data_IF_424935094875
#
_entry.id   IF_424935094875
#
_cell.length_a   1.000
_cell.length_b   1.000
_cell.length_c   1.000
_cell.angle_alpha   90.00
_cell.angle_beta   90.00
_cell.angle_gamma   90.00
#
_symmetry.space_group_name_H-M   'P 1'
#
loop_
_entity.id
_entity.type
_entity.pdbx_description
1 polymer ?
#
# COMPACT_ATOMS: atom_id res chain seq x y z
N UNK A 1 -11.76 5.40 -44.85
CA UNK A 1 -12.45 5.18 -43.80
C UNK A 1 -11.50 4.70 -42.71
N UNK A 2 -12.45 5.33 -41.47
CA UNK A 2 -11.85 5.39 -39.96
C UNK A 2 -10.60 5.70 -39.64
N UNK A 3 -10.78 7.00 -39.00
CA UNK A 3 -10.30 7.67 -37.76
C UNK A 3 -10.63 6.99 -36.60
N UNK A 4 -9.67 7.64 -35.32
CA UNK A 4 -10.80 7.68 -34.31
C UNK A 4 -10.49 6.80 -33.18
N UNK A 5 -9.45 6.79 -32.58
CA UNK A 5 -9.44 6.51 -30.98
C UNK A 5 -8.04 7.32 -29.75
N UNK A 6 -8.42 8.30 -29.77
CA UNK A 6 -7.64 9.45 -28.92
C UNK A 6 -7.85 10.29 -28.10
N UNK A 7 -9.09 10.30 -27.74
CA UNK A 7 -9.31 11.24 -26.77
C UNK A 7 -10.12 10.54 -25.70
N UNK A 8 -9.93 10.88 -24.65
CA UNK A 8 -10.72 10.41 -23.41
C UNK A 8 -10.30 10.52 -22.16
N UNK A 9 -9.35 10.85 -21.73
CA UNK A 9 -9.04 11.24 -20.01
C UNK A 9 -8.46 11.74 -19.11
N UNK A 10 -8.97 13.01 -19.82
CA UNK A 10 -8.20 14.32 -18.91
C UNK A 10 -9.54 15.47 -18.61
N UNK A 11 -10.57 14.91 -17.83
CA UNK A 11 -11.40 16.17 -17.45
C UNK A 11 -12.22 15.44 -16.49
N UNK A 12 -12.03 15.97 -15.39
CA UNK A 12 -12.63 15.58 -14.20
C UNK A 12 -11.97 15.93 -12.81
N UNK A 13 -11.57 16.93 -12.12
CA UNK A 13 -11.46 16.82 -10.62
C UNK A 13 -10.90 18.16 -10.03
N UNK A 14 -11.78 19.45 -10.11
CA UNK A 14 -11.67 20.75 -9.21
C UNK A 14 -13.05 20.83 -8.84
N UNK A 15 -12.81 20.49 -7.86
CA UNK A 15 -13.65 21.51 -6.66
C UNK A 15 -13.99 20.23 -5.53
N UNK A 16 -13.33 20.88 -4.02
CA UNK A 16 -13.05 22.42 -3.55
C UNK A 16 -12.95 22.28 -1.87
N UNK A 17 -11.86 23.17 -1.17
CA UNK A 17 -10.85 23.11 -0.10
C UNK A 17 -11.28 24.86 -0.36
N UNK A 18 -12.37 25.03 0.64
CA UNK A 18 -12.28 26.31 1.61
C UNK A 18 -12.28 26.16 2.62
N UNK A 19 -11.22 26.50 3.95
CA UNK A 19 -11.54 26.92 5.59
C UNK A 19 -11.77 28.16 5.46
N UNK A 20 -12.18 28.15 6.76
CA UNK A 20 -11.97 29.00 7.80
C UNK A 20 -14.16 29.66 8.21
N UNK A 21 -13.37 29.49 9.73
CA UNK A 21 -14.30 30.63 10.35
C UNK A 21 -14.99 30.19 12.13
N UNK A 22 -13.93 30.39 13.23
CA UNK A 22 -14.67 30.26 14.09
C UNK A 22 -15.89 31.54 14.79
N UNK A 23 -16.25 31.16 15.58
CA UNK A 23 -17.09 31.96 16.87
C UNK A 23 -18.00 30.63 17.15
N UNK A 24 -18.31 30.17 18.71
CA UNK A 24 -18.22 31.44 19.66
C UNK A 24 -19.60 31.23 20.65
N UNK A 25 -19.62 31.06 22.30
CA UNK A 25 -21.35 30.53 22.29
C UNK A 25 -20.79 29.78 23.76
N UNK A 26 -21.71 30.33 25.07
CA UNK A 26 -21.42 29.97 26.55
C UNK A 26 -22.46 29.51 27.18
N UNK A 27 -22.61 28.75 28.32
CA UNK A 27 -23.08 28.06 29.19
C UNK A 27 -24.87 27.84 28.81
N UNK A 28 -25.28 27.07 29.57
CA UNK A 28 -25.70 26.55 31.09
C UNK A 28 -25.49 25.28 31.76
N UNK A 29 -25.51 25.81 33.29
CA UNK A 29 -25.90 24.67 34.60
C UNK A 29 -27.07 24.24 34.90
N UNK A 30 -27.27 22.67 35.35
CA UNK A 30 -28.03 22.34 36.27
C UNK A 30 -28.55 20.43 35.71
N UNK A 31 -28.54 19.51 36.51
CA UNK A 31 -29.28 19.56 38.26
C UNK A 31 -28.80 18.31 38.47
N UNK A 32 -28.56 17.94 39.44
CA UNK A 32 -29.40 16.52 40.63
C UNK A 32 -29.27 15.41 39.71
N UNK A 33 -28.95 14.43 40.89
CA UNK A 33 -29.65 13.66 40.75
C UNK A 33 -28.50 12.21 41.27
N UNK A 34 -28.65 11.76 42.79
CA UNK A 34 -27.75 10.54 43.17
C UNK A 34 -28.46 9.46 43.23
N UNK A 35 -28.00 8.46 42.63
CA UNK A 35 -28.09 7.08 43.08
C UNK A 35 -27.18 5.87 43.17
N UNK A 36 -26.42 5.33 44.33
CA UNK A 36 -26.58 4.26 44.83
C UNK A 36 -25.63 2.84 43.72
N UNK A 37 -24.88 2.67 44.78
CA UNK A 37 -23.96 1.20 44.56
C UNK A 37 -24.28 0.41 43.39
N UNK A 38 -23.34 0.21 42.57
CA UNK A 38 -22.90 -0.61 41.32
C UNK A 38 -22.31 -1.27 41.54
N UNK A 39 -22.27 -2.42 41.32
CA UNK A 39 -21.41 -4.11 41.47
C UNK A 39 -20.25 -3.24 40.67
N UNK A 40 -19.18 -3.94 40.54
CA UNK A 40 -17.42 -4.37 39.91
C UNK A 40 -18.56 -4.83 38.88
N UNK A 41 -18.12 -3.69 37.78
CA UNK A 41 -18.05 -4.57 36.32
C UNK A 41 -17.21 -5.21 35.89
N UNK A 42 -17.23 -6.08 36.35
CA UNK A 42 -16.60 -7.50 35.29
C UNK A 42 -16.61 -6.90 33.81
N UNK A 43 -16.41 -6.37 32.92
CA UNK A 43 -17.07 -6.41 31.79
C UNK A 43 -17.10 -8.12 31.22
N UNK A 44 -18.38 -8.38 31.07
CA UNK A 44 -18.98 -9.60 30.39
C UNK A 44 -18.30 -9.74 28.82
N UNK A 45 -17.49 -10.62 29.04
CA UNK A 45 -17.18 -10.93 27.62
C UNK A 45 -18.19 -11.46 26.79
N UNK A 46 -18.57 -10.50 25.76
CA UNK A 46 -19.55 -11.22 25.27
C UNK A 46 -18.76 -12.18 24.31
N UNK A 47 -20.03 -13.22 24.50
CA UNK A 47 -19.20 -14.63 23.39
C UNK A 47 -20.12 -14.63 22.26
N UNK A 48 -20.06 -13.43 21.59
CA UNK A 48 -20.47 -13.07 20.15
C UNK A 48 -19.69 -13.20 19.12
N UNK A 49 -19.69 -15.08 19.00
CA UNK A 49 -18.85 -15.50 17.83
C UNK A 49 -16.97 -15.40 18.06
N UNK A 50 -16.39 -16.18 18.69
CA UNK A 50 -15.28 -16.64 18.50
C UNK A 50 -15.05 -16.87 16.96
N UNK A 51 -15.46 -16.04 16.29
CA UNK A 51 -15.01 -16.75 14.73
C UNK A 51 -13.83 -16.64 14.22
N UNK A 52 -12.85 -18.13 14.33
CA UNK A 52 -11.38 -17.80 14.14
C UNK A 52 -11.00 -17.55 12.54
N UNK A 53 -11.59 -16.26 12.28
CA UNK A 53 -11.29 -15.62 11.06
C UNK A 53 -10.00 -15.59 10.63
N UNK A 54 -9.17 -15.45 11.76
CA UNK A 54 -7.94 -15.33 11.39
C UNK A 54 -7.49 -17.18 11.26
N UNK A 55 -7.66 -17.68 11.67
CA UNK A 55 -7.27 -18.82 11.01
C UNK A 55 -7.36 -19.66 10.00
N UNK A 56 -8.51 -18.93 9.27
CA UNK A 56 -9.20 -18.93 7.56
C UNK A 56 -8.18 -17.93 6.89
N UNK A 57 -7.91 -19.26 5.88
CA UNK A 57 -6.80 -18.98 4.71
C UNK A 57 -5.53 -18.78 5.34
N UNK A 58 -4.38 -17.87 3.87
CA UNK A 58 -2.82 -17.82 4.25
C UNK A 58 -3.24 -16.14 3.95
N UNK A 59 -2.11 -15.85 4.79
CA UNK A 59 -1.85 -14.54 4.72
C UNK A 59 -0.65 -14.06 4.30
N UNK A 60 -0.11 -13.15 3.91
CA UNK A 60 1.31 -12.72 3.62
C UNK A 60 1.67 -11.87 5.14
N UNK A 61 3.20 -12.02 5.14
CA UNK A 61 3.62 -11.48 6.51
C UNK A 61 5.18 -11.55 6.16
N UNK A 62 5.58 -10.56 6.69
CA UNK A 62 7.24 -10.11 6.71
C UNK A 62 7.72 -10.82 7.90
N UNK A 63 8.30 -11.34 7.86
CA UNK A 63 9.04 -12.67 9.21
C UNK A 63 9.75 -11.67 9.69
N UNK A 64 10.66 -10.65 9.52
CA UNK A 64 11.24 -9.67 10.23
C UNK A 64 10.84 -9.27 11.30
N UNK A 65 9.39 -8.30 11.05
CA UNK A 65 8.67 -7.57 12.10
C UNK A 65 7.82 -8.73 12.93
N UNK A 66 7.36 -9.69 11.99
CA UNK A 66 6.65 -10.29 12.82
C UNK A 66 7.64 -10.71 13.92
N UNK A 67 8.40 -11.49 13.84
CA UNK A 67 9.63 -12.17 14.89
C UNK A 67 9.86 -10.90 16.06
N UNK A 68 9.99 -9.60 15.27
CA UNK A 68 10.22 -8.60 16.29
C UNK A 68 9.53 -8.10 17.52
N UNK A 69 7.97 -8.06 17.03
CA UNK A 69 6.63 -8.28 17.61
C UNK A 69 6.23 -9.25 18.44
N UNK A 70 7.05 -10.65 18.49
CA UNK A 70 6.84 -11.32 18.96
C UNK A 70 7.56 -11.37 19.62
N UNK A 71 8.48 -10.87 20.04
CA UNK A 71 9.78 -10.99 21.05
C UNK A 71 9.66 -10.74 22.29
N UNK A 72 9.01 -10.01 22.51
CA UNK A 72 8.34 -9.73 23.93
C UNK A 72 6.85 -8.97 24.23
N UNK A 73 6.16 -9.86 25.17
CA UNK A 73 4.81 -8.88 25.72
C UNK A 73 5.56 -7.42 25.96
N UNK A 74 4.27 -6.73 25.69
CA UNK A 74 4.47 -4.83 26.21
C UNK A 74 4.57 -4.37 27.93
N UNK A 75 3.58 -6.00 28.08
CA UNK A 75 3.91 -5.41 29.65
C UNK A 75 4.75 -6.22 30.69
N UNK A 76 5.29 -7.01 29.98
CA UNK A 76 5.88 -8.34 31.10
C UNK A 76 6.90 -8.75 30.29
N UNK A 77 7.95 -8.22 28.99
CA UNK A 77 8.73 -9.09 28.22
C UNK A 77 8.88 -10.33 28.06
N UNK A 78 7.69 -11.32 27.90
CA UNK A 78 7.79 -12.98 28.06
C UNK A 78 7.50 -13.23 26.10
N UNK A 79 8.17 -13.91 25.68
CA UNK A 79 7.85 -14.17 24.26
C UNK A 79 6.15 -14.53 23.47
N UNK A 80 5.66 -14.18 22.89
CA UNK A 80 4.52 -13.81 22.88
C UNK A 80 4.28 -14.88 21.39
N UNK A 81 3.20 -16.47 21.81
CA UNK A 81 2.90 -17.34 20.72
C UNK A 81 1.61 -16.63 20.26
N UNK A 82 1.50 -17.22 18.70
CA UNK A 82 0.89 -16.88 17.97
C UNK A 82 -0.52 -17.93 17.98
N UNK A 83 -0.56 -18.80 18.33
CA UNK A 83 -1.76 -19.72 18.81
C UNK A 83 -2.31 -19.48 20.10
N UNK A 84 -2.10 -18.05 20.69
CA UNK A 84 -3.10 -17.08 21.62
C UNK A 84 -3.57 -15.78 21.39
N UNK A 85 -3.59 -16.31 19.54
CA UNK A 85 -4.77 -14.87 18.80
C UNK A 85 -5.49 -15.06 19.10
N UNK A 86 -6.45 -13.92 19.57
CA UNK A 86 -7.96 -13.51 20.00
C UNK A 86 -8.82 -13.51 18.32
N UNK A 87 -7.99 -12.23 17.77
CA UNK A 87 -8.74 -12.08 16.82
C UNK A 87 -7.61 -11.11 16.01
N UNK A 88 -7.60 -10.69 14.42
CA UNK A 88 -6.94 -10.18 13.26
C UNK A 88 -7.88 -8.78 12.79
N UNK A 89 -7.31 -7.47 12.41
CA UNK A 89 -7.85 -6.71 12.10
C UNK A 89 -6.31 -6.74 10.38
N UNK A 90 -7.61 -6.69 9.00
CA UNK A 90 -6.98 -7.05 8.14
C UNK A 90 -6.69 -5.38 7.22
N UNK A 91 -6.14 -5.14 6.74
CA UNK A 91 -5.50 -3.52 6.04
C UNK A 91 -4.61 -4.19 4.67
N UNK A 92 -5.85 -4.53 3.94
CA UNK A 92 -5.55 -5.04 2.89
C UNK A 92 -4.53 -6.26 3.14
N UNK A 93 -3.60 -6.89 2.46
CA UNK A 93 -2.25 -7.86 2.21
C UNK A 93 -2.01 -7.46 3.63
N UNK A 94 -1.79 -6.76 4.48
CA UNK A 94 -1.33 -6.11 5.87
C UNK A 94 -2.45 -7.06 6.91
N UNK A 95 -2.21 -7.55 8.11
CA UNK A 95 -2.71 -7.65 9.27
C UNK A 95 -1.83 -7.17 10.13
N UNK A 96 -3.06 -7.21 11.38
CA UNK A 96 -3.06 -6.79 13.06
C UNK A 96 -3.30 -7.94 13.64
N UNK A 97 -2.61 -8.79 14.12
CA UNK A 97 -2.96 -9.77 15.44
C UNK A 97 -3.21 -9.29 16.71
N UNK A 98 -4.10 -9.41 17.10
CA UNK A 98 -4.72 -9.07 18.48
C UNK A 98 -3.95 -10.58 19.51
N UNK A 99 -3.31 -10.42 20.31
CA UNK A 99 -2.69 -12.14 20.86
C UNK A 99 -2.72 -11.64 22.16
N UNK A 100 -2.90 -12.83 23.17
CA UNK A 100 -3.11 -12.61 24.53
C UNK A 100 -2.28 -13.17 24.89
N UNK A 101 -1.02 -12.59 25.66
CA UNK A 101 -0.01 -12.87 27.04
C UNK A 101 -0.87 -13.71 27.67
N UNK A 102 0.09 -15.16 27.59
CA UNK A 102 -0.46 -16.07 28.80
C UNK A 102 0.30 -16.11 29.87
N UNK A 103 1.63 -14.51 30.08
CA UNK A 103 1.74 -14.93 31.69
C UNK A 103 0.61 -13.76 32.16
N UNK A 104 0.65 -12.40 31.42
CA UNK A 104 -0.41 -11.15 32.40
C UNK A 104 -1.67 -10.75 31.28
N UNK A 105 -2.24 -11.94 30.77
CA UNK A 105 -3.59 -11.48 30.03
C UNK A 105 -3.29 -10.54 29.20
N UNK A 106 -2.59 -9.75 29.15
CA UNK A 106 -2.11 -7.90 28.09
C UNK A 106 -2.46 -8.59 27.01
N UNK A 107 -3.41 -7.76 26.45
CA UNK A 107 -3.73 -8.20 24.66
C UNK A 107 -2.79 -7.36 23.62
N UNK A 108 -1.68 -7.86 23.04
CA UNK A 108 -0.77 -7.42 22.64
C UNK A 108 -1.00 -7.24 21.10
N UNK A 109 -0.57 -5.81 20.07
CA UNK A 109 -1.29 -5.86 19.35
C UNK A 109 0.37 -5.92 17.95
N UNK A 110 0.14 -7.47 17.32
CA UNK A 110 1.28 -8.11 16.80
C UNK A 110 1.26 -7.45 14.99
N UNK A 111 1.66 -6.46 14.34
CA UNK A 111 1.99 -6.79 12.73
C UNK A 111 2.36 -7.44 12.39
N UNK A 112 2.27 -7.70 11.14
CA UNK A 112 2.51 -8.75 9.95
C UNK A 112 3.91 -8.07 8.88
N UNK A 113 3.70 -6.37 9.02
CA UNK A 113 4.40 -5.82 8.13
C UNK A 113 4.73 -4.39 8.33
N UNK A 114 5.62 -3.83 7.65
CA UNK A 114 6.36 -2.57 7.94
C UNK A 114 5.21 -1.71 7.66
N UNK A 115 5.00 -0.34 7.97
CA UNK A 115 4.38 0.41 8.18
C UNK A 115 4.61 1.91 7.84
N UNK A 116 4.94 2.53 6.88
CA UNK A 116 5.17 3.87 6.52
C UNK A 116 4.30 4.75 6.57
N UNK A 117 3.96 5.49 7.91
CA UNK A 117 2.84 6.32 8.22
C UNK A 117 1.61 5.70 8.46
N UNK A 118 0.29 5.71 7.39
CA UNK A 118 -0.43 4.90 7.19
C UNK A 118 -0.86 3.67 6.74
N UNK A 119 0.15 3.98 5.88
CA UNK A 119 0.23 2.68 4.69
C UNK A 119 1.28 1.68 4.89
N UNK A 120 0.45 0.34 4.68
CA UNK A 120 1.57 -0.76 5.32
C UNK A 120 2.17 -0.92 3.87
N UNK A 121 3.16 -1.10 3.79
CA UNK A 121 4.55 -1.20 2.32
C UNK A 121 3.73 -2.42 1.58
N UNK A 122 3.17 -3.22 1.90
CA UNK A 122 3.13 -4.56 1.18
C UNK A 122 2.12 -4.35 0.31
N UNK A 123 1.45 -3.26 0.43
CA UNK A 123 -0.22 -2.88 -0.46
C UNK A 123 0.86 -1.65 -1.28
N UNK A 124 1.26 -1.10 -1.05
CA UNK A 124 2.06 -0.27 -1.58
C UNK A 124 2.84 -0.88 -3.26
N UNK A 125 3.60 -1.59 -2.60
CA UNK A 125 4.66 -2.83 -3.38
C UNK A 125 3.23 -3.51 -4.66
N UNK A 126 2.17 -3.60 -3.30
CA UNK A 126 1.09 -4.52 -4.39
C UNK A 126 0.60 -3.82 -5.95
N UNK A 127 0.72 -2.69 -5.51
CA UNK A 127 0.40 -1.43 -6.63
C UNK A 127 1.09 -0.92 -7.22
N UNK A 128 2.02 -0.85 -7.09
CA UNK A 128 3.32 -1.17 -7.78
C UNK A 128 3.28 -2.03 -9.11
N UNK A 129 3.25 -3.17 -8.38
CA UNK A 129 3.58 -4.72 -9.15
C UNK A 129 2.39 -4.46 -10.10
N UNK A 130 1.26 -3.92 -9.75
CA UNK A 130 0.47 -3.66 -10.78
C UNK A 130 0.39 -2.56 -11.51
N UNK A 131 0.72 -1.65 -11.56
CA UNK A 131 0.97 -0.85 -12.50
C UNK A 131 2.51 -1.46 -13.26
N UNK A 132 3.21 -1.88 -13.19
CA UNK A 132 4.30 -2.58 -13.39
C UNK A 132 4.53 -3.95 -14.25
N UNK A 133 3.02 -4.40 -14.19
CA UNK A 133 2.69 -5.70 -14.76
C UNK A 133 0.88 -5.55 -15.85
N UNK A 134 0.88 -4.21 -15.72
CA UNK A 134 -0.63 -3.67 -16.11
C UNK A 134 -1.74 -4.50 -15.96
N UNK A 135 -1.56 -4.81 -14.58
CA UNK A 135 -2.62 -5.87 -13.99
C UNK A 135 -3.75 -5.49 -13.06
N UNK A 136 -5.03 -5.52 -13.72
CA UNK A 136 -6.17 -4.82 -12.50
C UNK A 136 -6.56 -5.48 -11.41
N UNK A 137 -7.32 -4.64 -10.65
CA UNK A 137 -7.38 -5.58 -9.30
C UNK A 137 -8.32 -6.80 -9.33
N UNK A 138 -8.99 -6.82 -10.17
CA UNK A 138 -9.58 -8.57 -10.24
C UNK A 138 -8.98 -8.92 -10.38
N UNK A 139 -8.24 -9.07 -11.81
CA UNK A 139 -6.81 -10.48 -11.85
C UNK A 139 -5.92 -10.94 -10.31
N UNK A 140 -6.00 -9.64 -9.82
CA UNK A 140 -5.06 -10.11 -8.65
C UNK A 140 -5.93 -10.73 -7.66
N UNK A 141 -7.32 -10.02 -7.24
CA UNK A 141 -8.15 -10.71 -6.39
C UNK A 141 -8.37 -11.90 -6.67
N UNK A 142 -8.38 -12.64 -7.92
CA UNK A 142 -8.34 -13.88 -8.79
C UNK A 142 -7.37 -14.98 -8.61
N UNK A 143 -5.79 -14.24 -8.48
CA UNK A 143 -5.06 -15.21 -8.07
C UNK A 143 -4.77 -15.22 -6.86
N UNK A 144 -5.14 -14.57 -5.57
CA UNK A 144 -5.08 -14.40 -4.13
C UNK A 144 -6.00 -15.32 -3.71
N UNK A 145 -8.09 -15.13 -4.28
CA UNK A 145 -8.67 -15.82 -3.87
C UNK A 145 -8.30 -17.73 -4.39
N UNK A 146 -7.24 -18.06 -5.54
CA UNK A 146 -6.94 -19.12 -5.99
C UNK A 146 -5.78 -19.88 -5.04
N UNK A 147 -4.85 -18.76 -4.04
CA UNK A 147 -3.75 -18.84 -3.40
C UNK A 147 -4.51 -18.90 -1.96
N UNK A 148 -6.05 -18.80 -1.66
CA UNK A 148 -6.06 -19.03 -0.44
C UNK A 148 -6.28 -17.78 0.14
N UNK A 149 -5.69 -16.82 -0.36
CA UNK A 149 -5.29 -15.54 0.37
C UNK A 149 -6.48 -14.61 0.20
N UNK A 150 -7.16 -13.84 1.31
CA UNK A 150 -8.34 -13.02 1.44
C UNK A 150 -8.14 -11.79 0.53
N UNK A 151 -8.99 -11.56 -0.20
CA UNK A 151 -9.12 -10.44 -1.31
C UNK A 151 -8.71 -8.90 -0.25
N UNK A 152 -8.38 -8.41 -1.66
CA UNK A 152 -7.81 -7.06 -1.09
C UNK A 152 -9.05 -6.22 -1.52
N UNK A 153 -9.25 -4.84 -0.83
CA UNK A 153 -10.62 -4.01 -0.49
C UNK A 153 -10.08 -3.09 -2.15
N UNK A 154 -11.25 -3.34 -3.31
CA UNK A 154 -10.92 -2.77 -4.44
C UNK A 154 -10.84 -0.87 -4.48
N UNK A 155 -11.52 -0.19 -3.73
CA UNK A 155 -11.37 1.12 -3.35
C UNK A 155 -9.90 1.19 -2.49
N UNK A 156 -9.24 0.62 -1.92
CA UNK A 156 -8.40 0.70 -1.56
C UNK A 156 -7.15 0.56 -2.39
N UNK A 157 -7.25 -0.30 -3.09
CA UNK A 157 -6.30 -0.78 -3.66
C UNK A 157 -5.97 0.17 -5.66
N UNK A 158 -7.07 0.92 -6.01
CA UNK A 158 -7.08 1.26 -7.04
C UNK A 158 -6.32 2.55 -6.36
N UNK A 159 -6.87 3.49 -5.02
CA UNK A 159 -6.35 4.51 -4.70
C UNK A 159 -4.81 3.82 -5.06
N UNK A 160 -4.32 3.03 -4.31
CA UNK A 160 -2.57 2.99 -4.08
C UNK A 160 -2.24 2.84 -5.80
N UNK A 161 -2.94 2.02 -6.54
CA UNK A 161 -2.18 2.39 -7.79
C UNK A 161 -2.56 3.34 -8.15
N UNK A 162 -3.39 4.22 -8.49
CA UNK A 162 -3.13 5.82 -8.85
C UNK A 162 -2.03 6.32 -8.24
N UNK A 163 -1.74 6.23 -7.08
CA UNK A 163 -0.97 6.85 -6.39
C UNK A 163 0.85 6.33 -6.54
N UNK A 164 0.64 5.19 -6.72
CA UNK A 164 1.59 4.53 -7.87
C UNK A 164 2.13 5.13 -9.07
N UNK A 165 1.26 4.79 -9.74
CA UNK A 165 1.30 4.98 -11.01
C UNK A 165 1.03 6.62 -11.50
N UNK A 166 0.83 7.87 -10.76
CA UNK A 166 1.83 9.18 -10.93
C UNK A 166 3.06 9.23 -10.65
N UNK A 167 3.43 8.58 -9.55
CA UNK A 167 4.80 8.71 -9.24
C UNK A 167 5.76 8.02 -10.24
N UNK A 168 5.39 7.03 -11.15
CA UNK A 168 6.71 6.34 -11.65
C UNK A 168 6.06 6.97 -13.16
N UNK A 169 5.09 7.74 -13.56
CA UNK A 169 4.94 8.76 -14.91
C UNK A 169 5.71 10.23 -14.32
N UNK A 170 5.86 10.48 -13.17
CA UNK A 170 6.69 11.99 -12.66
C UNK A 170 8.35 11.41 -13.08
N UNK A 171 8.64 9.86 -13.06
CA UNK A 171 9.83 9.38 -13.07
C UNK A 171 9.84 9.39 -14.47
N UNK A 172 9.41 9.02 -15.36
CA UNK A 172 9.51 8.41 -16.38
C UNK A 172 9.59 9.90 -17.09
N UNK A 173 8.57 11.18 -17.08
CA UNK A 173 8.66 12.10 -17.63
C UNK A 173 9.89 13.15 -17.68
N UNK A 174 10.34 13.02 -16.25
CA UNK A 174 11.54 14.12 -15.88
C UNK A 174 12.76 12.76 -16.70
N UNK A 175 13.16 11.77 -16.75
CA UNK A 175 13.76 10.65 -17.31
C UNK A 175 13.68 11.24 -18.68
N UNK A 176 12.62 11.36 -19.33
CA UNK A 176 12.33 11.70 -20.76
C UNK A 176 13.21 13.08 -21.12
N UNK A 177 12.47 14.26 -20.15
CA UNK A 177 13.23 15.74 -20.12
C UNK A 177 14.76 15.74 -20.45
N UNK A 178 15.35 14.79 -19.26
CA UNK A 178 17.03 14.58 -18.99
C UNK A 178 17.18 14.64 -20.72
N UNK A 179 16.99 13.04 -20.94
CA UNK A 179 17.67 12.86 -22.38
C UNK A 179 17.04 13.24 -23.38
N UNK A 180 16.47 14.14 -23.15
CA UNK A 180 16.23 15.25 -24.43
C UNK A 180 16.78 16.97 -24.32
N UNK A 181 17.07 17.10 -22.89
CA UNK A 181 17.92 17.88 -22.97
C UNK A 181 19.59 17.88 -23.44
N UNK A 182 20.07 16.63 -23.24
CA UNK A 182 21.73 16.05 -23.51
C UNK A 182 21.28 15.94 -25.03
N UNK A 183 20.38 15.61 -25.56
CA UNK A 183 20.48 15.36 -26.80
C UNK A 183 20.42 16.85 -27.62
N UNK A 184 19.75 18.05 -27.16
CA UNK A 184 20.05 19.26 -27.89
C UNK A 184 21.47 19.75 -27.36
N UNK A 185 21.76 19.68 -26.28
CA UNK A 185 23.04 20.16 -25.84
C UNK A 185 24.39 19.54 -26.43
N UNK A 186 24.23 18.23 -27.00
CA UNK A 186 25.12 17.75 -27.99
C UNK A 186 25.02 17.95 -29.30
N UNK A 187 23.74 18.27 -29.89
CA UNK A 187 23.51 18.80 -31.05
C UNK A 187 24.06 20.38 -30.92
N UNK A 188 24.29 20.80 -30.06
CA UNK A 188 24.64 22.71 -30.18
C UNK A 188 26.02 23.02 -30.21
N UNK A 189 27.22 21.60 -29.82
CA UNK A 189 28.38 20.94 -30.37
C UNK A 189 28.84 20.78 -31.33
N UNK A 190 29.59 21.55 -32.32
CA UNK A 190 29.74 20.97 -33.29
C UNK A 190 30.84 19.87 -34.10
N UNK A 191 31.54 19.24 -33.09
CA UNK A 191 32.14 18.36 -33.50
C UNK A 191 31.81 17.22 -32.63
N UNK A 192 30.62 16.96 -31.83
CA UNK A 192 30.05 15.96 -30.81
C UNK A 192 29.12 15.52 -31.55
N UNK A 193 27.95 16.37 -32.67
CA UNK A 193 27.02 15.99 -33.11
C UNK A 193 27.40 14.62 -34.38
N UNK A 194 28.53 15.01 -34.63
CA UNK A 194 28.91 14.27 -35.63
C UNK A 194 29.57 13.20 -35.24
N UNK A 195 30.01 12.70 -34.59
CA UNK A 195 30.16 11.80 -33.69
C UNK A 195 29.75 10.62 -32.98
N UNK A 196 28.15 11.79 -32.30
CA UNK A 196 26.81 10.94 -31.79
C UNK A 196 26.05 10.10 -33.05
N UNK A 197 26.00 11.06 -34.36
CA UNK A 197 25.67 10.33 -35.31
C UNK A 197 26.28 9.21 -35.94
N UNK A 198 27.61 9.62 -36.18
CA UNK A 198 28.22 7.96 -36.51
C UNK A 198 28.12 6.74 -35.42
N UNK A 199 27.86 7.35 -34.28
CA UNK A 199 27.99 5.87 -33.09
C UNK A 199 26.87 5.31 -33.25
N UNK A 200 25.61 6.35 -33.52
CA UNK A 200 24.23 5.95 -34.03
C UNK A 200 23.99 4.56 -35.36
N UNK A 201 24.86 5.66 -36.14
CA UNK A 201 24.73 4.52 -37.90
C UNK A 201 25.49 3.41 -37.58
N UNK A 202 26.44 3.14 -36.70
CA UNK A 202 27.07 2.42 -36.62
C UNK A 202 26.45 0.87 -35.35
N UNK A 203 25.87 1.82 -34.52
CA UNK A 203 25.21 0.70 -33.39
C UNK A 203 23.69 0.36 -34.81
N UNK A 204 23.36 1.04 -35.51
CA UNK A 204 22.06 0.40 -36.19
C UNK A 204 22.44 -0.39 -37.63
N UNK A 205 23.90 -0.44 -37.92
CA UNK A 205 24.49 -1.53 -38.92
C UNK A 205 24.86 -2.58 -38.01
N UNK A 206 24.87 -2.76 -36.74
CA UNK A 206 25.36 -3.92 -36.03
C UNK A 206 24.12 -4.99 -35.49
N UNK A 207 23.22 -4.07 -35.32
CA UNK A 207 21.77 -4.91 -35.23
C UNK A 207 21.36 -5.34 -36.75
N UNK A 208 21.37 -5.02 -37.92
CA UNK A 208 20.88 -6.09 -39.02
C UNK A 208 22.07 -6.98 -39.82
N UNK A 209 23.52 -7.32 -39.13
CA UNK A 209 24.36 -8.16 -39.55
C UNK A 209 23.19 -9.50 -39.22
N UNK A 210 22.63 -10.62 -39.85
CA UNK A 210 21.97 -12.22 -39.01
C UNK A 210 23.45 -12.90 -39.03
N UNK A 211 24.08 -13.25 -37.84
CA UNK A 211 25.07 -13.68 -37.96
C UNK A 211 24.53 -15.33 -37.90
N UNK A 212 24.47 -15.49 -39.02
CA UNK A 212 24.37 -17.39 -39.56
C UNK A 212 25.84 -17.57 -39.25
N UNK A 213 25.74 -18.43 -38.43
CA UNK A 213 26.60 -19.60 -37.70
C UNK A 213 26.31 -20.74 -38.38
N UNK A 214 27.01 -21.19 -38.92
CA UNK A 214 27.36 -22.93 -40.36
C UNK A 214 27.01 -23.91 -38.90
#
# INVERSE_FOLDING_TARGET
>A
MRAGWLVGWLAGWRAGWRAGGLAGGRKKLGSRGTKLFGKVNVPSIDNSVSDASWKVGRRVVELETLAESLSGCSSCQVPINLLNTVGSRDFGLACVLDILCCNCGAINNVATGRKHGRVYDMNTKLALAMVHAGVGVRQINGILSTLNIPAVNHTMLIRRQNEAGQAVEEVAKSSADTFLQEEVHLNEIPTLGFLVRLVEETRFIEKQTPVTLY
#
